data_IF_160775867963
#
_entry.id   IF_160775867963
#
_cell.length_a   1.000
_cell.length_b   1.000
_cell.length_c   1.000
_cell.angle_alpha   90.00
_cell.angle_beta   90.00
_cell.angle_gamma   90.00
#
_symmetry.space_group_name_H-M   'P 1'
#
loop_
_entity.id
_entity.type
_entity.pdbx_description
1 polymer ?
#
# COMPACT_ATOMS: atom_id res chain seq x y z
N UNK A 1 -4.41 -26.18 67.00
CA UNK A 1 -5.10 -26.01 66.03
C UNK A 1 -4.73 -26.85 64.71
N UNK A 2 -5.82 -27.55 64.34
CA UNK A 2 -5.24 -28.74 63.31
C UNK A 2 -5.31 -28.13 62.01
N UNK A 3 -4.25 -28.75 60.92
CA UNK A 3 -4.27 -27.94 59.40
C UNK A 3 -5.86 -27.64 58.78
N UNK A 4 -6.53 -28.51 59.09
CA UNK A 4 -7.55 -28.93 58.20
C UNK A 4 -8.78 -27.63 58.57
N UNK A 5 -8.72 -27.11 59.90
CA UNK A 5 -9.74 -25.68 60.35
C UNK A 5 -9.13 -25.08 59.77
N UNK A 6 -8.09 -24.64 59.27
CA UNK A 6 -7.47 -23.56 58.83
C UNK A 6 -8.00 -23.91 57.03
N UNK A 7 -7.70 -24.98 56.31
CA UNK A 7 -8.31 -25.37 55.20
C UNK A 7 -9.81 -24.97 55.02
N UNK A 8 -10.69 -25.51 55.82
CA UNK A 8 -12.37 -24.65 55.88
C UNK A 8 -12.21 -23.29 56.09
N UNK A 9 -11.89 -22.86 57.12
CA UNK A 9 -11.81 -21.20 57.08
C UNK A 9 -11.56 -20.48 55.68
N UNK A 10 -10.25 -20.91 55.34
CA UNK A 10 -10.25 -20.37 53.58
C UNK A 10 -10.90 -21.02 52.47
N UNK A 11 -11.48 -22.21 52.54
CA UNK A 11 -12.51 -22.27 51.78
C UNK A 11 -13.91 -21.49 51.75
N UNK A 12 -14.42 -21.26 53.12
CA UNK A 12 -15.32 -20.71 53.65
C UNK A 12 -15.10 -19.33 53.02
N UNK A 13 -14.04 -19.12 53.94
CA UNK A 13 -13.39 -17.35 53.41
C UNK A 13 -13.41 -17.25 51.43
N UNK A 14 -13.28 -17.71 50.94
CA UNK A 14 -13.52 -17.87 49.80
C UNK A 14 -14.50 -17.97 48.78
N UNK A 15 -15.45 -19.26 49.41
CA UNK A 15 -17.41 -19.18 49.00
C UNK A 15 -17.98 -17.82 49.05
N UNK A 16 -17.77 -17.24 50.51
CA UNK A 16 -18.53 -15.81 51.15
C UNK A 16 -17.89 -14.76 49.84
N UNK A 17 -16.81 -14.65 49.49
CA UNK A 17 -16.91 -13.64 48.07
C UNK A 17 -17.02 -14.11 47.39
N UNK A 18 -16.97 -15.16 46.95
CA UNK A 18 -17.68 -15.70 45.43
C UNK A 18 -19.07 -15.47 45.39
N UNK A 19 -19.48 -15.95 46.07
CA UNK A 19 -21.31 -16.03 46.47
C UNK A 19 -21.41 -14.53 46.65
N UNK A 20 -20.60 -13.77 47.41
CA UNK A 20 -20.70 -12.11 48.08
C UNK A 20 -21.25 -11.21 46.42
N UNK A 21 -19.85 -11.79 45.40
CA UNK A 21 -19.49 -11.12 43.96
C UNK A 21 -20.57 -11.42 43.10
N UNK A 22 -20.89 -12.83 43.19
CA UNK A 22 -22.62 -12.90 42.58
C UNK A 22 -23.29 -12.50 42.80
N UNK A 23 -24.28 -12.72 43.61
CA UNK A 23 -25.24 -12.06 44.50
C UNK A 23 -25.49 -10.50 43.86
N UNK A 24 -24.42 -10.02 44.35
CA UNK A 24 -23.52 -8.21 43.87
C UNK A 24 -24.03 -8.47 42.41
N UNK A 25 -23.13 -8.66 41.88
CA UNK A 25 -23.45 -8.97 40.00
C UNK A 25 -25.01 -9.00 39.77
N UNK A 26 -25.59 -10.41 40.38
CA UNK A 26 -27.22 -10.50 40.00
C UNK A 26 -28.09 -9.73 40.04
N UNK A 27 -27.73 -8.71 41.28
CA UNK A 27 -28.38 -7.67 41.84
C UNK A 27 -28.76 -6.56 40.84
N UNK A 28 -27.30 -5.91 40.63
CA UNK A 28 -27.09 -5.54 39.60
C UNK A 28 -27.59 -5.63 38.10
N UNK A 29 -27.78 -6.81 37.61
CA UNK A 29 -27.60 -7.11 36.63
C UNK A 29 -29.30 -7.04 36.23
N UNK A 30 -29.70 -7.54 37.60
CA UNK A 30 -31.62 -7.64 37.85
C UNK A 30 -32.21 -5.96 37.63
N UNK A 31 -31.40 -4.85 38.20
CA UNK A 31 -31.91 -3.81 38.17
C UNK A 31 -31.67 -2.80 37.21
N UNK A 32 -30.22 -2.94 36.32
CA UNK A 32 -30.71 -2.75 34.74
C UNK A 32 -30.73 -3.44 34.01
N UNK A 33 -31.33 -4.21 33.67
CA UNK A 33 -31.85 -5.63 32.41
C UNK A 33 -32.33 -4.40 31.25
N UNK A 34 -32.45 -3.43 31.37
CA UNK A 34 -32.95 -2.88 30.25
C UNK A 34 -31.94 -2.78 29.40
N UNK A 35 -30.46 -1.65 30.52
CA UNK A 35 -29.88 -1.15 29.92
C UNK A 35 -28.97 -2.53 29.24
N UNK A 36 -28.77 -3.16 29.99
CA UNK A 36 -28.10 -4.46 29.43
C UNK A 36 -28.31 -5.19 28.26
N UNK A 37 -29.91 -5.31 28.26
CA UNK A 37 -29.73 -5.78 26.76
C UNK A 37 -30.12 -4.80 25.57
N UNK A 38 -30.51 -3.33 26.02
CA UNK A 38 -29.70 -2.26 24.50
C UNK A 38 -28.49 -2.49 24.71
N UNK A 39 -27.39 -2.87 25.38
CA UNK A 39 -25.83 -2.64 25.07
C UNK A 39 -25.88 -3.80 24.18
N UNK A 40 -26.33 -5.08 24.56
CA UNK A 40 -26.19 -6.18 24.07
C UNK A 40 -26.63 -5.99 22.60
N UNK A 41 -27.93 -5.35 21.87
CA UNK A 41 -28.56 -5.24 20.84
C UNK A 41 -27.75 -4.65 20.50
N UNK A 42 -27.39 -3.17 20.85
CA UNK A 42 -26.55 -2.39 20.34
C UNK A 42 -24.83 -3.00 19.53
N UNK A 43 -24.33 -4.23 20.64
CA UNK A 43 -23.38 -5.04 19.94
C UNK A 43 -23.43 -6.23 19.64
N UNK A 44 -24.60 -6.34 19.27
CA UNK A 44 -25.01 -7.23 18.11
C UNK A 44 -25.16 -7.44 16.49
N UNK A 45 -25.58 -5.72 17.14
CA UNK A 45 -26.16 -4.99 15.47
C UNK A 45 -24.57 -4.20 15.14
N UNK A 46 -23.67 -3.63 15.68
CA UNK A 46 -22.48 -3.56 15.31
C UNK A 46 -21.67 -4.68 14.48
N UNK A 47 -21.57 -5.89 15.37
CA UNK A 47 -21.09 -7.04 14.70
C UNK A 47 -21.80 -7.50 13.88
N UNK A 48 -23.00 -7.74 13.50
CA UNK A 48 -23.86 -7.90 12.31
C UNK A 48 -23.34 -6.93 10.89
N UNK A 49 -23.50 -5.78 11.66
CA UNK A 49 -22.76 -4.63 10.45
C UNK A 49 -21.60 -4.63 9.81
N UNK A 50 -20.60 -4.94 11.14
CA UNK A 50 -19.25 -5.34 10.86
C UNK A 50 -18.87 -6.52 9.69
N UNK A 51 -19.24 -7.57 10.26
CA UNK A 51 -19.61 -8.78 9.15
C UNK A 51 -20.11 -8.89 7.63
N UNK A 52 -21.37 -7.83 7.77
CA UNK A 52 -21.77 -7.93 6.50
C UNK A 52 -21.27 -6.57 5.80
N UNK A 53 -20.37 -5.57 6.38
CA UNK A 53 -19.19 -4.66 5.71
C UNK A 53 -18.00 -5.46 4.82
N UNK A 54 -17.40 -6.44 5.90
CA UNK A 54 -16.64 -7.18 6.02
C UNK A 54 -16.63 -8.13 4.60
N UNK A 55 -17.87 -8.90 4.89
CA UNK A 55 -18.20 -9.71 3.79
C UNK A 55 -18.36 -9.20 2.25
N UNK A 56 -18.97 -7.83 2.33
CA UNK A 56 -19.16 -7.27 1.31
C UNK A 56 -17.98 -6.38 0.58
N UNK A 57 -17.04 -6.10 1.53
CA UNK A 57 -15.30 -5.75 1.13
C UNK A 57 -15.06 -6.82 0.29
N UNK A 58 -15.07 -8.22 1.09
CA UNK A 58 -14.31 -9.30 0.70
C UNK A 58 -14.68 -9.90 -1.27
N UNK A 59 -15.75 -9.79 -1.00
CA UNK A 59 -16.56 -9.78 -2.22
C UNK A 59 -16.31 -8.98 -3.30
N UNK A 60 -16.04 -7.75 -3.15
CA UNK A 60 -15.21 -7.11 -3.67
C UNK A 60 -14.28 -6.56 -4.51
N UNK A 61 -13.88 -6.42 -3.55
CA UNK A 61 -11.97 -7.07 -3.12
C UNK A 61 -11.93 -8.43 -4.11
N UNK A 62 -12.12 -9.66 -3.91
CA UNK A 62 -12.10 -10.81 -5.40
C UNK A 62 -12.55 -10.45 -6.73
N UNK A 63 -14.02 -9.58 -7.01
CA UNK A 63 -14.27 -9.57 -8.31
C UNK A 63 -12.94 -8.33 -8.90
N UNK A 64 -13.08 -7.16 -8.33
CA UNK A 64 -12.01 -6.02 -8.41
C UNK A 64 -10.55 -6.80 -8.93
N UNK A 65 -9.81 -7.75 -8.00
CA UNK A 65 -8.62 -8.68 -8.17
C UNK A 65 -8.52 -8.96 -9.65
N UNK A 66 -9.74 -9.72 -10.00
CA UNK A 66 -10.02 -10.60 -10.98
C UNK A 66 -9.97 -9.44 -12.75
N UNK A 67 -10.74 -8.19 -12.08
CA UNK A 67 -10.74 -7.35 -13.25
C UNK A 67 -9.11 -6.47 -13.54
N UNK A 68 -8.66 -6.23 -12.14
CA UNK A 68 -7.20 -6.13 -12.35
C UNK A 68 -6.01 -6.84 -13.04
N UNK A 69 -6.53 -7.95 -13.05
CA UNK A 69 -5.55 -9.21 -13.53
C UNK A 69 -5.79 -8.82 -14.76
N UNK A 70 -6.94 -8.65 -15.48
CA UNK A 70 -7.38 -8.31 -16.87
C UNK A 70 -6.41 -7.21 -17.26
N UNK A 71 -7.38 -5.92 -16.70
CA UNK A 71 -6.35 -4.73 -16.94
C UNK A 71 -4.68 -5.17 -17.09
N UNK A 72 -3.80 -5.52 -16.13
CA UNK A 72 -2.39 -5.77 -16.28
C UNK A 72 -2.01 -6.15 -17.91
N UNK A 73 -3.29 -7.66 -17.55
CA UNK A 73 -2.92 -8.47 -19.25
C UNK A 73 -2.83 -7.83 -20.43
N UNK A 74 -4.50 -6.79 -20.72
CA UNK A 74 -3.79 -5.68 -21.37
C UNK A 74 -3.14 -4.81 -21.65
N UNK A 75 -2.41 -4.20 -20.55
CA UNK A 75 -1.37 -3.33 -20.82
C UNK A 75 -0.03 -4.17 -21.07
N UNK A 76 0.53 -5.35 -20.96
CA UNK A 76 1.34 -6.41 -20.94
C UNK A 76 0.78 -7.38 -22.59
N UNK A 77 0.24 -6.81 -22.90
CA UNK A 77 -0.54 -7.76 -24.42
C UNK A 77 0.90 -7.51 -25.38
N UNK A 78 0.89 -8.20 -26.44
CA UNK A 78 2.32 -7.95 -26.97
C UNK A 78 1.57 -7.26 -28.16
N UNK A 79 2.50 -6.43 -29.21
CA UNK A 79 1.88 -5.82 -30.29
C UNK A 79 2.18 -6.95 -31.36
N UNK A 80 0.43 -6.76 -32.08
CA UNK A 80 0.46 -8.12 -33.36
C UNK A 80 1.32 -7.36 -34.47
N UNK A 81 1.89 -7.51 -35.55
CA UNK A 81 2.22 -7.43 -36.79
C UNK A 81 0.99 -6.54 -37.45
N UNK A 82 1.08 -5.44 -38.34
CA UNK A 82 -0.58 -4.98 -39.03
C UNK A 82 -0.75 -6.03 -39.99
N UNK A 83 -1.84 -6.17 -40.49
CA UNK A 83 -3.01 -7.46 -40.75
C UNK A 83 -2.67 -8.63 -40.72
N UNK A 84 -1.87 -9.26 -38.98
CA UNK A 84 -1.77 -10.28 -38.68
C UNK A 84 -3.36 -10.39 -37.96
N UNK A 85 -4.09 -11.83 -37.62
CA UNK A 85 -5.74 -12.04 -37.34
C UNK A 85 -5.26 -12.09 -35.84
N UNK A 86 -6.45 -11.37 -35.36
CA UNK A 86 -6.33 -11.28 -33.70
C UNK A 86 -6.79 -12.78 -33.22
N UNK A 87 -6.10 -13.36 -31.96
CA UNK A 87 -6.21 -14.86 -31.57
C UNK A 87 -7.29 -14.50 -30.78
N UNK A 88 -8.63 -15.84 -30.58
CA UNK A 88 -9.42 -15.61 -30.20
C UNK A 88 -9.22 -15.53 -28.56
N UNK A 89 -9.44 -14.83 -27.74
CA UNK A 89 -9.34 -14.68 -26.34
C UNK A 89 -8.25 -14.17 -25.71
N UNK A 90 -7.49 -13.73 -26.53
CA UNK A 90 -6.04 -13.04 -25.96
C UNK A 90 -6.06 -11.52 -26.78
N UNK A 91 -5.73 -10.96 -25.43
CA UNK A 91 -6.01 -9.27 -26.24
C UNK A 91 -4.91 -8.89 -27.13
N UNK A 92 -5.21 -8.31 -28.06
CA UNK A 92 -4.01 -7.72 -29.18
C UNK A 92 -4.39 -6.77 -29.81
N UNK A 93 -3.36 -5.87 -30.00
CA UNK A 93 -3.40 -4.57 -30.04
C UNK A 93 -1.88 -4.29 -31.58
N UNK A 94 -2.40 -3.38 -32.28
CA UNK A 94 -1.73 -2.87 -33.65
C UNK A 94 -0.56 -1.80 -32.99
N UNK A 95 -0.93 -1.03 -32.36
CA UNK A 95 -0.04 -0.31 -31.50
C UNK A 95 0.27 -0.13 -29.71
N UNK A 96 1.30 0.19 -29.50
CA UNK A 96 1.68 0.62 -27.94
C UNK A 96 0.57 1.62 -27.62
N UNK A 97 0.07 2.30 -28.45
CA UNK A 97 -1.17 3.58 -27.88
C UNK A 97 -2.43 2.69 -27.64
N UNK A 98 -3.03 2.20 -28.64
CA UNK A 98 -4.13 1.57 -28.54
C UNK A 98 -3.94 0.50 -27.39
N UNK A 99 -3.00 0.07 -27.18
CA UNK A 99 -3.01 -1.57 -25.71
C UNK A 99 -3.34 -0.31 -24.47
N UNK A 100 -2.25 0.73 -24.56
CA UNK A 100 -2.42 1.53 -23.46
C UNK A 100 -3.73 2.52 -23.07
N UNK A 101 -4.38 2.59 -23.91
CA UNK A 101 -5.75 3.53 -24.33
C UNK A 101 -6.64 2.22 -23.45
N UNK A 102 -6.49 1.00 -24.21
CA UNK A 102 -7.29 0.02 -23.51
C UNK A 102 -7.19 -0.25 -22.01
N UNK A 103 -5.68 -0.49 -21.69
CA UNK A 103 -5.33 -0.53 -20.04
C UNK A 103 -6.00 0.63 -19.44
N UNK A 104 -5.88 1.46 -19.90
CA UNK A 104 -6.29 2.91 -18.85
C UNK A 104 -7.81 3.16 -19.08
N UNK A 105 -8.97 2.82 -19.89
CA UNK A 105 -9.88 2.29 -19.64
C UNK A 105 -10.69 1.18 -18.62
N UNK A 106 -9.86 0.00 -18.70
CA UNK A 106 -10.19 -0.94 -17.82
C UNK A 106 -9.44 -0.30 -16.56
N UNK A 107 -8.55 0.15 -16.16
CA UNK A 107 -7.96 0.77 -14.89
C UNK A 107 -8.86 1.85 -14.40
N UNK A 108 -9.26 2.76 -14.94
CA UNK A 108 -10.58 3.61 -14.61
C UNK A 108 -12.28 2.87 -13.96
N UNK A 109 -12.53 1.99 -15.12
CA UNK A 109 -13.50 1.21 -14.85
C UNK A 109 -13.48 0.51 -12.85
N UNK A 110 -12.34 0.50 -13.01
CA UNK A 110 -11.93 -0.77 -11.73
C UNK A 110 -11.51 0.44 -10.66
N UNK A 111 -11.34 1.53 -10.85
CA UNK A 111 -11.15 2.81 -9.66
C UNK A 111 -12.44 3.42 -9.25
N UNK A 112 -13.50 3.19 -10.09
CA UNK A 112 -14.67 4.05 -10.52
C UNK A 112 -15.63 2.53 -9.41
N UNK A 113 -15.36 1.09 -10.05
CA UNK A 113 -16.60 0.38 -9.96
C UNK A 113 -16.49 -0.16 -8.50
N UNK A 114 -15.11 -0.03 -8.10
CA UNK A 114 -14.64 -0.59 -6.48
C UNK A 114 -13.92 0.04 -6.09
N UNK A 115 -14.69 1.11 -5.04
CA UNK A 115 -13.46 2.28 -4.28
C UNK A 115 -13.74 1.35 -2.93
N UNK A 116 -12.47 2.07 -2.30
CA UNK A 116 -11.58 1.49 -1.25
C UNK A 116 -11.59 -0.16 -1.32
N UNK A 117 -11.14 -0.74 -2.06
CA UNK A 117 -10.14 -1.70 -2.97
C UNK A 117 -8.60 -1.70 -2.98
N UNK A 118 -8.38 -2.57 -2.91
CA UNK A 118 -6.59 -2.69 -3.25
C UNK A 118 -6.58 -2.57 -4.34
N UNK A 119 -7.23 -3.31 -5.24
CA UNK A 119 -7.14 -2.90 -6.47
C UNK A 119 -7.36 -1.88 -6.97
N UNK A 120 -8.33 -0.81 -6.74
CA UNK A 120 -8.83 0.13 -6.78
C UNK A 120 -7.24 1.21 -6.49
N UNK A 121 -7.08 1.52 -5.48
CA UNK A 121 -5.51 2.28 -5.24
C UNK A 121 -4.99 1.40 -6.07
N UNK A 122 -4.52 0.30 -6.83
CA UNK A 122 -3.83 0.10 -7.67
C UNK A 122 -3.89 0.16 -8.89
N UNK A 123 -5.01 0.07 -9.34
CA UNK A 123 -5.70 0.74 -10.80
C UNK A 123 -5.20 2.66 -10.88
N UNK A 124 -5.58 2.95 -9.99
CA UNK A 124 -5.08 4.55 -9.67
C UNK A 124 -3.76 5.03 -10.11
N UNK A 125 -2.39 3.69 -9.24
CA UNK A 125 -1.52 4.24 -9.64
C UNK A 125 -0.62 3.72 -11.15
N UNK A 126 -1.24 2.67 -11.71
CA UNK A 126 -1.60 2.63 -12.99
C UNK A 126 -1.79 3.81 -13.92
N UNK A 127 -3.32 3.91 -13.66
CA UNK A 127 -3.36 5.01 -14.34
C UNK A 127 -2.91 6.48 -13.78
N UNK A 128 -1.88 6.55 -13.28
CA UNK A 128 -0.73 7.62 -13.25
C UNK A 128 0.37 6.88 -13.61
N UNK A 129 0.87 6.22 -13.89
CA UNK A 129 2.04 5.16 -14.76
C UNK A 129 1.15 5.82 -16.39
N UNK A 130 0.10 5.35 -16.36
CA UNK A 130 -0.36 5.91 -18.60
C UNK A 130 0.27 7.42 -18.07
N UNK A 131 -0.94 7.90 -17.53
CA UNK A 131 -0.80 9.65 -17.68
C UNK A 131 0.71 9.94 -18.15
N UNK A 132 1.57 9.23 -17.42
CA UNK A 132 3.11 10.30 -17.27
C UNK A 132 3.74 9.49 -18.62
N UNK A 133 3.32 8.73 -19.16
CA UNK A 133 3.79 7.69 -20.19
C UNK A 133 3.31 8.73 -21.54
N UNK A 134 1.89 8.95 -21.27
CA UNK A 134 1.45 9.94 -22.51
C UNK A 134 1.64 11.65 -22.02
N UNK A 135 2.56 12.05 -21.21
CA UNK A 135 2.66 13.31 -21.49
C UNK A 135 1.61 14.40 -20.30
N UNK A 136 0.78 13.41 -20.05
CA UNK A 136 -0.20 14.21 -18.73
C UNK A 136 0.16 14.14 -17.39
N UNK A 137 1.45 14.84 -17.04
CA UNK A 137 1.92 15.18 -16.21
C UNK A 137 0.96 15.47 -15.02
N UNK A 138 -0.08 16.18 -15.37
CA UNK A 138 -0.98 16.94 -14.26
C UNK A 138 -2.31 15.86 -13.91
N UNK A 139 -2.45 14.69 -14.70
CA UNK A 139 -3.40 13.96 -14.29
C UNK A 139 -2.70 12.76 -13.62
N UNK A 140 -0.93 12.29 -13.83
CA UNK A 140 -0.44 11.62 -13.14
C UNK A 140 0.10 11.98 -11.99
N UNK A 141 0.65 13.22 -11.88
CA UNK A 141 0.36 13.51 -10.30
C UNK A 141 -0.64 13.90 -9.57
N UNK A 142 -1.83 13.45 -9.74
CA UNK A 142 -3.00 14.00 -9.27
C UNK A 142 -3.67 12.52 -8.62
N UNK A 143 -2.78 11.34 -9.70
CA UNK A 143 -3.32 9.71 -9.47
C UNK A 143 -2.32 9.71 -8.12
N UNK A 144 -0.94 9.95 -8.80
CA UNK A 144 0.22 9.43 -7.89
C UNK A 144 -0.04 10.03 -6.26
N UNK A 145 -0.59 11.10 -6.02
CA UNK A 145 -0.89 11.89 -4.59
C UNK A 145 -1.47 11.49 -4.23
N UNK A 146 -3.04 10.74 -4.85
CA UNK A 146 -3.77 9.97 -4.34
C UNK A 146 -3.07 9.04 -3.68
N UNK A 147 -2.59 7.97 -4.40
CA UNK A 147 -2.01 6.92 -4.04
C UNK A 147 -1.15 7.27 -2.60
N UNK A 148 -0.30 8.11 -2.91
CA UNK A 148 0.68 8.02 -1.69
C UNK A 148 0.40 8.60 -0.42
N UNK A 149 -1.24 9.46 -0.50
CA UNK A 149 -1.92 9.57 0.73
C UNK A 149 -2.26 8.41 1.15
N UNK A 150 -2.86 7.08 0.69
CA UNK A 150 -3.05 5.64 1.41
C UNK A 150 -2.69 5.59 2.73
N UNK A 151 -3.72 4.77 3.33
CA UNK A 151 -3.36 4.11 4.14
C UNK A 151 -2.36 2.67 4.05
N UNK A 152 -2.26 2.34 3.02
CA UNK A 152 -1.10 1.62 2.50
C UNK A 152 0.30 1.57 2.32
N UNK A 153 1.19 1.79 3.62
CA UNK A 153 2.61 2.08 3.23
C UNK A 153 3.36 1.63 2.30
N UNK A 154 3.37 0.07 2.04
CA UNK A 154 3.85 -0.38 0.91
C UNK A 154 2.92 0.46 -0.44
N UNK A 155 2.07 0.66 -1.11
CA UNK A 155 1.81 1.02 -2.38
C UNK A 155 2.43 2.32 -2.17
N UNK A 156 1.48 3.32 -0.69
CA UNK A 156 1.70 4.60 -1.05
C UNK A 156 3.22 5.34 -1.07
N UNK A 157 4.70 4.01 -1.06
CA UNK A 157 6.10 4.40 -1.06
C UNK A 157 6.29 4.29 -2.47
N UNK A 158 5.75 3.61 -3.35
CA UNK A 158 5.69 3.23 -4.89
C UNK A 158 5.33 4.35 -5.47
N UNK A 159 4.02 5.08 -5.22
CA UNK A 159 3.42 5.75 -6.02
C UNK A 159 4.31 7.41 -5.50
N UNK A 160 5.21 7.24 -4.19
CA UNK A 160 6.09 8.90 -3.86
C UNK A 160 7.05 8.00 -4.70
N UNK A 161 7.96 7.03 -4.98
CA UNK A 161 8.77 6.95 -5.56
C UNK A 161 8.41 7.40 -7.30
N UNK A 162 7.41 7.27 -7.63
CA UNK A 162 6.69 7.61 -9.02
C UNK A 162 6.85 9.05 -9.26
N UNK A 163 6.20 9.78 -7.86
CA UNK A 163 5.94 11.21 -7.77
C UNK A 163 7.07 11.47 -7.57
N UNK A 164 8.09 10.99 -7.12
CA UNK A 164 9.64 11.56 -7.17
C UNK A 164 9.94 12.11 -8.35
N UNK A 165 10.26 10.87 -8.84
CA UNK A 165 10.70 10.76 -10.68
C UNK A 165 9.87 11.67 -11.61
N UNK A 166 8.81 11.97 -11.49
CA UNK A 166 8.12 12.97 -12.13
C UNK A 166 8.43 13.97 -12.06
N UNK A 167 8.99 14.44 -10.91
CA UNK A 167 8.95 15.76 -10.67
C UNK A 167 10.52 16.18 -11.22
N UNK A 168 11.01 15.40 -11.14
CA UNK A 168 13.00 14.80 -11.43
C UNK A 168 12.31 15.32 -12.86
N UNK A 169 11.50 14.82 -13.43
CA UNK A 169 11.48 14.96 -14.99
C UNK A 169 10.77 16.05 -15.92
N UNK A 170 10.16 17.03 -14.08
CA UNK A 170 9.24 18.10 -14.78
C UNK A 170 10.03 19.10 -14.19
N UNK A 171 10.96 19.28 -14.12
CA UNK A 171 11.95 20.05 -13.39
C UNK A 171 11.76 20.83 -12.29
N UNK A 172 10.97 19.92 -11.25
CA UNK A 172 10.59 20.09 -9.97
C UNK A 172 11.58 19.33 -8.90
N UNK A 173 13.11 19.76 -9.30
CA UNK A 173 13.91 18.89 -8.30
C UNK A 173 13.65 19.51 -6.41
N UNK A 174 13.37 20.02 -6.41
CA UNK A 174 13.21 20.66 -4.83
C UNK A 174 12.36 19.46 -4.67
N UNK A 175 11.14 19.30 -4.73
CA UNK A 175 9.88 18.33 -4.48
C UNK A 175 10.67 17.10 -4.39
N UNK A 176 11.34 16.89 -5.82
CA UNK A 176 11.74 15.18 -6.39
C UNK A 176 12.74 14.99 -4.56
N UNK A 177 13.68 15.51 -4.20
CA UNK A 177 14.46 15.18 -3.44
C UNK A 177 13.88 15.42 -1.94
N UNK A 178 12.88 15.79 -2.31
CA UNK A 178 12.25 15.93 -0.44
C UNK A 178 11.35 14.69 -0.31
N UNK A 179 10.64 14.02 -1.41
CA UNK A 179 10.51 12.32 -1.61
C UNK A 179 11.26 11.61 -1.44
N UNK A 180 12.35 11.82 -2.22
CA UNK A 180 13.45 10.69 -1.93
C UNK A 180 13.91 10.92 -0.40
N UNK A 181 13.94 11.44 0.38
CA UNK A 181 14.59 12.09 1.32
C UNK A 181 13.52 11.15 2.63
N UNK A 182 12.31 11.45 2.19
CA UNK A 182 11.41 10.70 3.10
C UNK A 182 11.02 9.07 2.94
N UNK A 183 11.54 8.64 1.85
CA UNK A 183 11.51 7.10 0.99
C UNK A 183 13.01 6.65 1.80
N UNK A 184 13.65 7.22 2.06
CA UNK A 184 15.41 6.69 2.47
C UNK A 184 15.11 7.00 4.09
N UNK A 185 14.54 7.75 4.70
CA UNK A 185 14.55 7.89 6.19
C UNK A 185 12.74 7.13 6.44
N UNK A 186 12.39 6.43 6.04
CA UNK A 186 10.66 5.33 5.74
C UNK A 186 10.79 4.71 4.82
N UNK A 187 11.76 3.41 5.06
CA UNK A 187 12.17 2.36 3.61
C UNK A 187 10.75 1.50 4.19
N UNK A 188 10.50 0.60 3.01
CA UNK A 188 9.14 -0.17 3.52
C UNK A 188 9.73 -1.37 2.11
N UNK A 189 9.28 -2.19 2.29
CA UNK A 189 9.65 -3.80 1.32
C UNK A 189 9.41 -3.86 -0.13
N UNK A 190 8.24 -2.99 -0.29
CA UNK A 190 8.21 -2.56 -1.79
C UNK A 190 9.76 -1.06 -2.45
N UNK A 191 9.54 -0.23 -1.32
CA UNK A 191 11.05 0.51 -1.65
C UNK A 191 12.01 0.55 -0.44
N UNK A 192 13.05 0.35 -0.98
CA UNK A 192 14.39 0.22 -0.07
C UNK A 192 14.74 1.47 0.34
N UNK A 193 15.69 1.41 1.25
CA UNK A 193 16.13 2.84 1.07
C UNK A 193 17.86 2.77 0.30
N UNK A 194 18.15 1.65 -0.26
CA UNK A 194 19.05 1.82 -1.44
C UNK A 194 18.54 2.24 -2.77
N UNK A 195 16.93 1.66 -2.80
CA UNK A 195 16.10 2.13 -4.39
C UNK A 195 16.16 3.25 -3.96
N UNK A 196 15.22 4.22 -3.16
CA UNK A 196 15.31 5.76 -3.10
C UNK A 196 16.58 6.14 -3.08
N UNK A 197 17.83 6.00 -2.77
CA UNK A 197 19.21 6.29 -2.65
C UNK A 197 19.55 6.35 -3.90
N UNK A 198 19.36 5.28 -4.48
CA UNK A 198 20.10 5.34 -6.10
C UNK A 198 19.38 6.33 -6.86
N UNK A 199 17.89 6.25 -6.87
CA UNK A 199 17.28 7.16 -7.79
C UNK A 199 17.76 8.72 -7.53
N UNK A 200 17.94 8.94 -6.07
CA UNK A 200 18.64 10.31 -5.61
C UNK A 200 19.24 10.74 -6.48
N UNK A 201 20.58 9.78 -6.46
CA UNK A 201 21.88 10.36 -7.15
C UNK A 201 21.82 10.07 -8.37
N UNK A 202 21.07 9.74 -9.05
CA UNK A 202 21.13 9.98 -10.70
C UNK A 202 20.39 11.32 -10.53
N UNK A 203 19.05 11.09 -9.97
CA UNK A 203 18.46 12.82 -10.00
C UNK A 203 19.51 14.15 -10.05
N UNK A 204 20.32 14.15 -8.82
CA UNK A 204 21.59 14.56 -8.78
C UNK A 204 22.81 14.65 -10.06
N UNK A 205 22.73 13.67 -10.63
CA UNK A 205 23.54 13.46 -11.83
C UNK A 205 22.78 14.38 -13.01
N UNK A 206 21.33 14.20 -13.53
CA UNK A 206 20.68 14.67 -14.28
C UNK A 206 20.34 16.10 -13.99
N UNK A 207 20.44 16.75 -12.92
CA UNK A 207 20.20 17.80 -12.63
C UNK A 207 21.68 18.42 -12.58
N UNK A 208 22.67 18.35 -12.77
CA UNK A 208 23.85 18.47 -12.96
C UNK A 208 24.54 19.13 -11.02
N UNK A 209 24.70 17.85 -10.57
CA UNK A 209 25.09 18.06 -9.25
C UNK A 209 25.76 17.13 -8.83
N UNK A 210 26.61 17.23 -9.38
CA UNK A 210 27.58 16.09 -9.08
C UNK A 210 28.36 15.20 -7.76
N UNK A 211 28.68 16.43 -7.24
CA UNK A 211 29.01 16.62 -5.41
C UNK A 211 28.20 15.38 -4.78
N UNK A 212 26.76 16.26 -4.50
CA UNK A 212 25.68 15.16 -4.61
C UNK A 212 25.60 14.14 -4.65
N UNK A 213 25.66 13.74 -5.91
CA UNK A 213 25.75 12.34 -6.43
C UNK A 213 26.56 11.60 -6.06
N UNK A 214 27.87 11.86 -6.13
CA UNK A 214 28.93 11.35 -5.57
C UNK A 214 28.89 10.99 -4.10
N UNK A 215 28.72 11.72 -2.91
CA UNK A 215 28.51 11.06 -1.94
C UNK A 215 27.38 10.31 -1.68
N UNK A 216 26.49 10.16 -2.21
CA UNK A 216 25.42 9.36 -2.51
C UNK A 216 25.93 7.82 -2.51
N UNK A 217 26.70 7.83 -3.59
CA UNK A 217 27.30 6.48 -4.41
C UNK A 217 28.14 5.99 -3.59
N UNK A 218 29.21 7.09 -2.49
CA UNK A 218 30.39 6.66 -1.58
C UNK A 218 29.45 6.08 -0.62
N UNK A 219 28.44 6.47 -0.38
CA UNK A 219 27.36 6.12 0.89
C UNK A 219 27.04 4.23 0.97
N UNK A 220 25.99 4.52 -0.37
CA UNK A 220 26.00 3.08 -0.98
C UNK A 220 26.69 2.05 -0.84
N UNK A 221 28.41 2.62 -1.38
CA UNK A 221 29.27 1.59 -1.13
C UNK A 221 29.57 1.10 0.02
N UNK A 222 29.70 2.07 0.62
CA UNK A 222 29.92 1.35 2.04
C UNK A 222 28.87 0.98 2.31
N UNK A 223 27.38 1.29 2.89
CA UNK A 223 26.12 0.54 3.41
C UNK A 223 26.62 -0.81 2.73
N UNK A 224 27.11 -1.34 1.60
CA UNK A 224 26.77 -2.28 0.53
C UNK A 224 28.39 -2.84 -0.12
N UNK A 225 29.27 -3.22 0.35
CA UNK A 225 29.98 -3.28 -0.21
C UNK A 225 30.21 -4.61 -0.97
N UNK A 226 29.80 -5.41 -0.75
CA UNK A 226 29.54 -6.86 -1.23
C UNK A 226 28.43 -7.26 -2.00
N UNK A 227 27.12 -5.79 -2.27
CA UNK A 227 25.93 -6.39 -2.81
C UNK A 227 25.98 -5.51 -4.21
N UNK A 228 25.10 -6.31 -4.87
CA UNK A 228 24.50 -5.73 -6.20
C UNK A 228 25.01 -3.54 -5.96
N UNK A 229 23.91 -3.43 -5.32
CA UNK A 229 23.74 -1.68 -5.22
C UNK A 229 25.32 -1.04 -5.21
N UNK A 230 26.08 -1.91 -3.79
CA UNK A 230 27.75 -1.33 -3.82
C UNK A 230 28.44 -1.38 -4.95
N UNK A 231 28.05 -2.44 -5.97
CA UNK A 231 29.12 -3.06 -7.22
C UNK A 231 28.35 -1.38 -8.79
N UNK A 232 27.12 -1.26 -8.47
CA UNK A 232 26.59 -0.24 -9.10
C UNK A 232 27.19 1.41 -9.15
N UNK A 233 27.31 1.43 -7.54
CA UNK A 233 27.37 2.52 -7.12
C UNK A 233 28.66 2.99 -7.55
N UNK A 234 29.74 1.71 -7.22
CA UNK A 234 31.10 1.64 -7.85
C UNK A 234 31.41 1.95 -8.97
N UNK A 235 30.67 1.53 -10.34
CA UNK A 235 30.84 1.65 -11.51
C UNK A 235 29.82 3.36 -11.62
N UNK A 236 29.31 3.75 -11.07
CA UNK A 236 28.59 4.87 -10.77
C UNK A 236 29.98 5.97 -10.77
N UNK A 237 30.26 5.58 -9.84
CA UNK A 237 31.75 6.62 -9.26
C UNK A 237 32.69 6.77 -10.37
N UNK A 238 33.34 5.81 -10.99
CA UNK A 238 34.07 5.47 -12.23
C UNK A 238 33.22 6.38 -13.31
N UNK A 239 32.12 6.53 -13.59
CA UNK A 239 31.35 7.38 -14.61
C UNK A 239 31.79 9.18 -14.24
N UNK A 240 31.71 9.37 -13.07
CA UNK A 240 31.68 10.78 -12.42
C UNK A 240 32.82 11.39 -12.24
N UNK A 241 34.11 10.82 -12.96
CA UNK A 241 35.33 11.32 -12.86
C UNK A 241 35.49 12.15 -14.31
#
# INVERSE_FOLDING_TARGET
>A
MRAETRHQLKQDAFSRVTIGAAEKTAHWSVERRSTLTIAVVAVVVIAGAAAGGWYYLSAQNEKASFEMTQAVRTLEAQLRPAGAPAQPGVPSFTSAKERAEAAKKQFQAIADKYPHTRSADMAQYFLGVTSATEGDNASAEKYFKAVASNGNKELASIAKLALATLYGNTNRTKDAVALYQELINKPTTSVSKVTAQLQLAELYQTTNQPLDAKRLYEQIKKDNPTGEAGQLATQKLAELK
#
